data_IF_133963972428
#
_entry.id   IF_133963972428
#
_cell.length_a   1.000
_cell.length_b   1.000
_cell.length_c   1.000
_cell.angle_alpha   90.00
_cell.angle_beta   90.00
_cell.angle_gamma   90.00
#
_symmetry.space_group_name_H-M   'P 1'
#
loop_
_entity.id
_entity.type
_entity.pdbx_description
1 polymer ?
#
# COMPACT_ATOMS: atom_id res chain seq x y z
N UNK A 1 32.62 -23.82 12.32
CA UNK A 1 31.76 -23.75 13.51
C UNK A 1 31.46 -22.70 13.74
N UNK A 2 29.68 -22.98 13.79
CA UNK A 2 28.88 -21.36 14.47
C UNK A 2 28.73 -21.36 15.51
N UNK A 3 29.04 -20.90 16.33
CA UNK A 3 28.88 -20.67 17.66
C UNK A 3 27.46 -20.59 18.14
N UNK A 4 26.54 -21.51 18.98
CA UNK A 4 25.71 -21.53 19.26
C UNK A 4 25.44 -20.79 20.27
N UNK A 5 25.39 -19.57 20.35
CA UNK A 5 24.97 -18.99 21.81
C UNK A 5 23.17 -20.14 22.14
N UNK A 6 22.91 -20.30 23.18
CA UNK A 6 21.24 -20.72 23.89
C UNK A 6 20.84 -19.28 24.08
N UNK A 7 20.78 -18.10 23.27
CA UNK A 7 19.94 -17.16 23.44
C UNK A 7 18.60 -17.47 23.66
N UNK A 8 18.06 -17.27 24.97
CA UNK A 8 16.92 -17.75 25.24
C UNK A 8 16.04 -16.39 24.81
N UNK A 9 15.17 -16.97 23.56
CA UNK A 9 14.02 -15.47 22.95
C UNK A 9 12.89 -14.80 23.86
N UNK A 10 13.23 -13.83 24.50
CA UNK A 10 12.19 -13.41 25.60
C UNK A 10 10.94 -13.05 25.03
N UNK A 11 11.23 -12.03 23.93
CA UNK A 11 9.78 -12.15 22.53
C UNK A 11 10.40 -12.06 21.61
N UNK A 12 9.06 -11.70 20.68
CA UNK A 12 9.21 -11.47 19.61
C UNK A 12 7.84 -10.53 19.06
N UNK A 13 7.99 -10.01 17.76
CA UNK A 13 7.04 -8.83 17.75
C UNK A 13 7.25 -9.05 16.00
N UNK A 14 5.55 -9.17 15.56
CA UNK A 14 4.78 -9.38 14.41
C UNK A 14 4.45 -8.21 13.78
N UNK A 15 5.18 -7.88 12.76
CA UNK A 15 4.56 -6.19 11.80
C UNK A 15 2.94 -7.28 11.32
N UNK A 16 2.41 -6.49 11.64
CA UNK A 16 0.58 -6.43 11.40
C UNK A 16 0.41 -6.48 9.29
N UNK A 17 0.83 -5.66 8.85
CA UNK A 17 0.63 -5.80 7.52
C UNK A 17 2.14 -6.49 6.87
N UNK A 18 0.59 -7.66 5.67
CA UNK A 18 1.88 -8.19 4.96
C UNK A 18 2.61 -9.01 5.57
N UNK A 19 2.48 -9.45 6.58
CA UNK A 19 2.69 -10.28 7.41
C UNK A 19 1.22 -10.98 8.20
N UNK A 20 0.85 -10.69 9.53
CA UNK A 20 -0.19 -10.95 9.89
C UNK A 20 -1.68 -11.12 9.40
N UNK A 21 -1.70 -10.49 8.20
CA UNK A 21 -2.78 -9.92 7.74
C UNK A 21 -2.27 -9.65 6.23
N UNK A 22 -2.92 -10.17 5.09
CA UNK A 22 -2.42 -9.44 3.89
C UNK A 22 -3.66 -8.41 3.22
N UNK A 23 -2.62 -7.40 3.88
CA UNK A 23 -3.34 -5.83 3.36
C UNK A 23 -3.18 -5.72 2.33
N UNK A 24 -1.97 -5.82 1.51
CA UNK A 24 -1.66 -5.61 0.36
C UNK A 24 -2.71 -5.52 -0.64
N UNK A 25 -3.29 -6.73 -0.62
CA UNK A 25 -4.33 -7.14 -1.68
C UNK A 25 -5.47 -6.31 -1.52
N UNK A 26 -5.54 -5.32 -0.58
CA UNK A 26 -6.80 -4.30 -0.39
C UNK A 26 -6.74 -2.77 -1.64
N UNK A 27 -5.21 -2.80 -1.19
CA UNK A 27 -4.61 -2.16 -1.87
C UNK A 27 -5.38 -1.56 -3.44
N UNK A 28 -4.98 -3.06 -4.50
CA UNK A 28 -5.44 -3.07 -5.74
C UNK A 28 -7.06 -3.33 -5.81
N UNK A 29 -8.14 -3.74 -5.03
CA UNK A 29 -9.59 -3.65 -4.87
C UNK A 29 -9.50 -2.01 -4.91
N UNK A 30 -9.18 -1.66 -3.72
CA UNK A 30 -9.74 0.08 -3.44
C UNK A 30 -9.69 1.26 -4.63
N UNK A 31 -7.92 0.96 -4.84
CA UNK A 31 -7.33 1.63 -6.22
C UNK A 31 -8.22 1.50 -7.22
N UNK A 32 -8.49 -0.15 -7.89
CA UNK A 32 -9.35 -0.40 -8.99
C UNK A 32 -10.83 0.31 -8.90
N UNK A 33 -11.25 0.02 -7.83
CA UNK A 33 -12.97 0.67 -7.32
C UNK A 33 -12.90 2.62 -7.37
N UNK A 34 -12.07 2.99 -7.02
CA UNK A 34 -11.74 4.29 -6.81
C UNK A 34 -11.77 5.14 -8.31
N UNK A 35 -10.50 4.21 -9.13
CA UNK A 35 -10.46 4.58 -10.52
C UNK A 35 -11.69 4.13 -11.54
N UNK A 36 -13.08 3.04 -10.96
CA UNK A 36 -13.84 2.95 -12.00
C UNK A 36 -14.92 4.23 -11.77
N UNK A 37 -15.04 4.14 -10.52
CA UNK A 37 -15.61 5.75 -10.68
C UNK A 37 -15.73 7.06 -10.98
N UNK A 38 -14.08 7.16 -11.59
CA UNK A 38 -13.82 8.43 -12.12
C UNK A 38 -13.30 7.71 -13.77
N UNK A 39 -13.92 6.72 -14.16
CA UNK A 39 -13.69 6.24 -15.51
C UNK A 39 -13.11 5.99 -15.92
N UNK A 40 -11.62 5.91 -14.99
CA UNK A 40 -10.23 5.45 -15.37
C UNK A 40 -10.34 3.86 -15.27
N UNK A 41 -9.20 3.07 -15.98
CA UNK A 41 -8.90 1.46 -15.86
C UNK A 41 -7.72 1.38 -15.07
N UNK A 42 -8.23 0.93 -13.81
CA UNK A 42 -6.45 0.43 -12.74
C UNK A 42 -5.32 0.28 -13.87
N UNK A 43 -4.37 0.05 -14.01
CA UNK A 43 -2.86 -0.56 -14.95
C UNK A 43 -2.84 -1.48 -14.00
N UNK A 44 -2.12 -2.50 -14.01
CA UNK A 44 -0.77 -2.89 -13.80
C UNK A 44 0.33 -2.04 -13.25
N UNK A 45 1.12 -2.11 -12.47
CA UNK A 45 2.63 -2.57 -11.55
C UNK A 45 2.13 -0.56 -10.81
N UNK A 46 1.11 0.26 -10.66
CA UNK A 46 1.22 1.19 -10.42
C UNK A 46 1.19 0.76 -8.73
N UNK A 47 0.64 -0.10 -7.77
CA UNK A 47 0.71 -0.41 -6.46
C UNK A 47 2.15 -0.87 -6.55
N UNK A 48 2.70 -1.60 -6.87
CA UNK A 48 4.57 -1.84 -6.85
C UNK A 48 5.41 -0.94 -7.32
N UNK A 49 4.74 0.67 -7.37
CA UNK A 49 5.83 1.48 -7.43
C UNK A 49 5.64 2.29 -6.42
N UNK A 50 4.44 2.00 -5.46
CA UNK A 50 3.90 3.07 -4.19
C UNK A 50 4.12 2.02 -3.19
N UNK A 51 4.00 0.70 -3.04
CA UNK A 51 4.50 -0.21 -1.86
C UNK A 51 5.50 -0.05 -1.12
N UNK A 52 4.98 -0.09 0.24
CA UNK A 52 5.80 0.55 1.29
C UNK A 52 5.96 2.18 1.21
N UNK A 53 5.11 2.88 0.22
CA UNK A 53 5.12 4.57 0.50
C UNK A 53 4.33 5.29 1.57
N UNK A 54 4.52 6.35 2.77
CA UNK A 54 3.14 6.82 2.86
C UNK A 54 2.42 7.57 2.38
N UNK A 55 1.29 7.73 2.58
CA UNK A 55 0.00 8.36 1.81
C UNK A 55 0.31 9.80 1.04
N UNK A 56 0.96 10.94 1.85
CA UNK A 56 1.63 11.98 1.90
C UNK A 56 2.48 11.84 0.49
N UNK A 57 3.10 10.64 -0.13
CA UNK A 57 3.90 10.89 -1.29
C UNK A 57 2.99 9.73 -2.42
N UNK A 58 2.23 8.10 -1.89
CA UNK A 58 1.61 7.76 -2.75
C UNK A 58 0.73 8.21 -3.01
N UNK A 59 -0.05 9.26 -2.71
CA UNK A 59 -1.80 9.62 -3.61
C UNK A 59 -1.22 10.99 -4.85
N UNK A 60 -0.10 12.11 -4.19
CA UNK A 60 0.00 12.86 -5.35
C UNK A 60 0.33 11.77 -6.67
N UNK A 61 0.92 10.57 -6.69
CA UNK A 61 1.48 10.12 -7.69
C UNK A 61 0.33 9.15 -8.01
N UNK A 62 -0.67 8.87 -7.14
CA UNK A 62 -1.85 8.14 -7.87
C UNK A 62 -2.55 9.48 -8.88
N UNK A 63 -2.83 10.76 -8.55
CA UNK A 63 -3.13 11.88 -9.05
C UNK A 63 -2.69 11.62 -10.44
N UNK A 64 -1.10 11.64 -10.64
CA UNK A 64 -0.58 11.97 -11.55
C UNK A 64 -0.41 10.81 -12.30
N UNK A 65 -0.60 9.74 -12.13
CA UNK A 65 0.00 9.10 -12.86
C UNK A 65 -1.90 8.85 -13.97
N UNK A 66 -2.48 8.85 -13.41
CA UNK A 66 -3.64 8.49 -13.91
C UNK A 66 -4.69 9.87 -14.24
N UNK A 67 -3.98 10.97 -14.09
CA UNK A 67 -4.95 12.19 -14.58
C UNK A 67 -6.04 12.26 -14.09
N UNK A 68 -5.63 12.39 -12.69
CA UNK A 68 -6.81 12.43 -12.09
C UNK A 68 -6.94 14.05 -11.55
N UNK A 69 -8.14 14.29 -11.45
CA UNK A 69 -8.30 16.11 -11.44
C UNK A 69 -9.03 16.43 -9.82
N UNK A 70 -8.65 15.56 -9.00
CA UNK A 70 -9.04 15.30 -7.32
C UNK A 70 -8.07 16.14 -7.46
N UNK A 71 -8.25 16.13 -5.77
CA UNK A 71 -7.23 16.49 -4.87
C UNK A 71 -6.68 15.42 -3.68
N UNK A 72 -5.64 15.51 -3.16
CA UNK A 72 -5.15 14.60 -2.64
C UNK A 72 -5.70 14.57 -1.05
N UNK A 73 -6.78 15.76 -0.42
CA UNK A 73 -7.59 15.61 0.64
C UNK A 73 -9.27 15.31 0.11
N UNK A 74 -9.51 15.36 -1.44
CA UNK A 74 -10.51 14.31 -1.68
C UNK A 74 -10.01 12.94 -1.58
N UNK A 75 -9.18 12.50 -2.27
CA UNK A 75 -8.51 10.72 -2.37
C UNK A 75 -8.81 10.40 -0.60
N UNK A 76 -7.85 11.50 0.01
CA UNK A 76 -7.46 10.45 1.28
C UNK A 76 -9.10 10.30 2.16
N UNK A 77 -10.29 10.62 1.70
CA UNK A 77 -11.38 10.50 2.36
C UNK A 77 -12.05 9.12 1.87
N UNK A 78 -11.45 8.23 0.60
CA UNK A 78 -12.48 7.01 0.12
C UNK A 78 -11.14 6.22 0.63
N UNK A 79 -10.06 5.83 1.02
CA UNK A 79 -9.13 5.24 1.44
C UNK A 79 -8.93 4.66 2.83
#
# INVERSE_FOLDING_TARGET
MMQNHDTNIEAVAFDLDGLMFNTEDLWDVVTATLLMRRNRKPCENFTRHVTGRPARIALPMLLEWFELDDTVEQIQTEI
#
